data_IF_516252011219
#
_entry.id   IF_516252011219
#
_cell.length_a   1.000
_cell.length_b   1.000
_cell.length_c   1.000
_cell.angle_alpha   90.00
_cell.angle_beta   90.00
_cell.angle_gamma   90.00
#
_symmetry.space_group_name_H-M   'P 1'
#
loop_
_entity.id
_entity.type
_entity.pdbx_description
1 polymer ?
#
# COMPACT_ATOMS: atom_id res chain seq x y z
N UNK A 1 -57.14 -68.82 22.99
CA UNK A 1 -56.23 -70.29 22.96
C UNK A 1 -54.88 -69.47 21.81
N UNK A 2 -53.52 -68.77 21.58
CA UNK A 2 -53.09 -68.72 23.22
C UNK A 2 -51.97 -67.82 23.23
N UNK A 3 -51.79 -66.78 24.47
CA UNK A 3 -50.76 -65.58 24.56
C UNK A 3 -49.08 -66.74 24.64
N UNK A 4 -48.57 -65.97 23.91
CA UNK A 4 -46.88 -65.79 24.55
C UNK A 4 -45.92 -64.32 23.77
N UNK A 5 -45.46 -63.94 25.28
CA UNK A 5 -44.60 -62.97 25.35
C UNK A 5 -43.45 -62.83 24.65
N UNK A 6 -42.81 -62.36 24.63
CA UNK A 6 -41.43 -62.08 24.59
C UNK A 6 -40.62 -61.09 24.08
N UNK A 7 -40.94 -60.10 25.05
CA UNK A 7 -39.69 -59.22 25.88
C UNK A 7 -38.81 -58.72 25.47
N UNK A 8 -38.86 -57.12 25.86
CA UNK A 8 -37.82 -56.09 25.37
C UNK A 8 -36.65 -56.45 26.05
N UNK A 9 -35.68 -55.89 25.11
CA UNK A 9 -34.13 -55.51 25.01
C UNK A 9 -33.75 -54.10 25.04
N UNK A 10 -34.62 -53.25 25.41
CA UNK A 10 -33.80 -51.92 25.15
C UNK A 10 -33.06 -51.33 26.42
N UNK A 11 -31.78 -51.41 25.45
CA UNK A 11 -30.53 -50.81 26.66
C UNK A 11 -31.07 -49.18 26.74
N UNK A 12 -31.39 -48.99 27.82
CA UNK A 12 -31.28 -47.63 28.38
C UNK A 12 -30.14 -47.51 28.84
N UNK A 13 -29.51 -46.77 28.14
CA UNK A 13 -28.38 -45.59 28.45
C UNK A 13 -29.14 -44.65 29.27
N UNK A 14 -28.84 -45.59 30.87
CA UNK A 14 -29.35 -44.76 32.17
C UNK A 14 -29.01 -43.59 31.99
N UNK A 15 -29.86 -41.98 32.79
CA UNK A 15 -29.33 -40.63 32.47
C UNK A 15 -27.94 -40.19 33.05
N UNK A 16 -26.99 -40.16 32.34
CA UNK A 16 -25.95 -39.60 32.74
C UNK A 16 -25.88 -38.47 33.59
N UNK A 17 -25.63 -38.38 34.92
CA UNK A 17 -25.21 -37.52 35.57
C UNK A 17 -24.05 -36.92 34.94
N UNK A 18 -24.29 -35.83 34.65
CA UNK A 18 -23.28 -34.68 34.04
C UNK A 18 -22.98 -34.00 35.67
N UNK A 19 -21.49 -34.11 36.18
CA UNK A 19 -21.50 -33.34 37.73
C UNK A 19 -20.83 -32.57 37.10
N UNK A 20 -21.20 -31.65 37.89
CA UNK A 20 -20.41 -29.46 36.77
C UNK A 20 -19.16 -29.78 36.42
N UNK A 21 -18.44 -30.64 37.00
CA UNK A 21 -16.58 -30.17 36.59
C UNK A 21 -16.35 -30.67 34.91
N UNK A 22 -17.16 -31.47 34.16
CA UNK A 22 -17.37 -32.10 33.24
C UNK A 22 -18.08 -31.38 31.90
N UNK A 23 -19.13 -30.60 32.56
CA UNK A 23 -20.02 -29.78 31.91
C UNK A 23 -19.21 -28.78 31.13
N UNK A 24 -17.89 -28.27 31.68
CA UNK A 24 -17.32 -26.81 31.48
C UNK A 24 -15.75 -27.32 30.41
N UNK A 25 -15.33 -28.92 30.49
CA UNK A 25 -14.39 -29.51 29.42
C UNK A 25 -14.97 -29.26 28.39
N UNK A 26 -16.27 -30.17 28.43
CA UNK A 26 -17.05 -30.34 26.81
C UNK A 26 -17.61 -28.89 26.21
N UNK A 27 -18.04 -27.88 26.75
CA UNK A 27 -18.27 -26.92 25.86
C UNK A 27 -16.70 -25.98 25.11
N UNK A 28 -15.65 -25.98 26.34
CA UNK A 28 -14.41 -26.10 25.65
C UNK A 28 -14.20 -26.02 24.48
N UNK A 29 -14.27 -27.64 24.32
CA UNK A 29 -13.60 -28.59 23.57
C UNK A 29 -14.62 -28.32 21.69
N UNK A 30 -15.78 -27.56 22.06
CA UNK A 30 -16.55 -27.44 20.94
C UNK A 30 -16.43 -26.06 20.70
N UNK A 31 -16.63 -25.27 21.57
CA UNK A 31 -16.81 -23.48 21.22
C UNK A 31 -15.44 -23.19 21.13
N UNK A 32 -14.39 -23.93 21.37
CA UNK A 32 -12.88 -23.01 20.90
C UNK A 32 -12.57 -23.32 19.41
N UNK A 33 -12.96 -24.41 19.07
CA UNK A 33 -12.48 -24.69 17.25
C UNK A 33 -13.87 -24.00 16.99
N UNK A 34 -15.23 -23.73 17.14
CA UNK A 34 -16.04 -23.12 16.69
C UNK A 34 -15.85 -21.75 16.73
N UNK A 35 -14.97 -21.20 17.69
CA UNK A 35 -14.50 -20.10 17.38
C UNK A 35 -13.35 -19.47 16.39
N UNK A 36 -12.24 -19.97 16.54
CA UNK A 36 -11.11 -20.78 15.83
C UNK A 36 -11.93 -20.63 14.28
N UNK A 37 -12.63 -21.58 13.91
CA UNK A 37 -13.28 -21.62 12.60
C UNK A 37 -14.10 -20.25 12.29
N UNK A 38 -14.87 -19.75 13.40
CA UNK A 38 -15.54 -18.01 13.27
C UNK A 38 -14.57 -16.97 12.90
N UNK A 39 -13.01 -17.30 13.67
CA UNK A 39 -12.32 -16.12 13.19
C UNK A 39 -11.46 -16.34 12.40
N UNK A 40 -11.26 -17.75 11.70
CA UNK A 40 -10.63 -18.06 10.60
C UNK A 40 -11.78 -17.88 9.16
N UNK A 41 -13.02 -18.34 9.59
CA UNK A 41 -13.76 -18.43 8.33
C UNK A 41 -14.58 -16.46 8.48
N UNK A 42 -14.45 -16.00 9.83
CA UNK A 42 -14.73 -14.23 9.65
C UNK A 42 -14.12 -13.38 8.80
N UNK A 43 -12.69 -13.50 8.74
CA UNK A 43 -12.09 -13.04 7.37
C UNK A 43 -12.58 -13.33 6.21
N UNK A 44 -12.91 -14.56 5.67
CA UNK A 44 -13.32 -15.41 4.42
C UNK A 44 -15.06 -14.97 4.57
N UNK A 45 -15.89 -14.87 5.53
CA UNK A 45 -16.97 -14.66 5.37
C UNK A 45 -17.18 -13.16 5.30
N UNK A 46 -16.88 -12.08 6.31
CA UNK A 46 -16.81 -11.18 6.00
C UNK A 46 -15.58 -10.62 4.36
N UNK A 47 -14.67 -11.13 3.85
CA UNK A 47 -14.72 -11.36 2.44
C UNK A 47 -15.96 -11.43 1.49
N UNK A 48 -16.33 -12.62 1.68
CA UNK A 48 -16.93 -12.97 1.12
C UNK A 48 -18.49 -12.91 1.58
N UNK A 49 -19.35 -11.66 1.99
CA UNK A 49 -20.08 -10.47 2.63
C UNK A 49 -20.13 -9.51 1.55
N UNK A 50 -18.88 -8.99 1.65
CA UNK A 50 -18.65 -7.56 1.00
C UNK A 50 -18.39 -7.95 -0.38
N UNK A 51 -17.76 -9.21 -0.96
CA UNK A 51 -17.93 -9.66 -2.08
C UNK A 51 -19.84 -9.59 -2.91
N UNK A 52 -20.48 -10.18 -2.02
CA UNK A 52 -21.72 -10.06 -2.27
C UNK A 52 -22.43 -8.96 -2.13
N UNK A 53 -22.37 -7.84 -0.80
CA UNK A 53 -22.83 -6.55 -1.23
C UNK A 53 -22.17 -5.68 -2.17
N UNK A 54 -21.30 -5.56 -2.19
CA UNK A 54 -20.45 -4.77 -3.65
C UNK A 54 -19.67 -5.09 -4.59
N UNK A 55 -20.02 -6.04 -5.29
CA UNK A 55 -18.99 -6.67 -6.02
C UNK A 55 -17.87 -6.65 -6.60
N UNK A 56 -18.61 -4.97 -7.06
CA UNK A 56 -17.41 -3.96 -8.06
C UNK A 56 -16.37 -3.46 -7.42
N UNK A 57 -16.74 -2.55 -6.04
CA UNK A 57 -15.85 -2.06 -5.09
C UNK A 57 -14.86 -3.16 -4.32
N UNK A 58 -15.22 -4.32 -4.17
CA UNK A 58 -14.60 -5.94 -4.09
C UNK A 58 -13.82 -5.66 -4.99
N UNK A 59 -14.00 -5.84 -6.38
CA UNK A 59 -13.07 -6.34 -7.23
C UNK A 59 -12.02 -5.36 -7.24
N UNK A 60 -12.61 -3.81 -7.44
CA UNK A 60 -11.54 -2.65 -7.24
C UNK A 60 -10.26 -2.84 -6.56
N UNK A 61 -11.03 -2.99 -5.08
CA UNK A 61 -10.04 -2.50 -3.94
C UNK A 61 -9.08 -4.03 -3.89
N UNK A 62 -9.28 -5.28 -4.59
CA UNK A 62 -8.81 -6.44 -4.21
C UNK A 62 -7.81 -5.87 -5.76
N UNK A 63 -7.62 -6.11 -6.90
CA UNK A 63 -6.89 -5.59 -8.07
C UNK A 63 -6.20 -4.45 -7.18
N UNK A 64 -6.40 -3.23 -7.12
CA UNK A 64 -5.49 -2.75 -6.07
C UNK A 64 -4.81 -2.60 -5.66
N UNK A 65 -4.94 -3.39 -4.93
CA UNK A 65 -3.89 -4.17 -3.40
C UNK A 65 -3.16 -4.88 -4.28
N UNK A 66 -3.42 -5.95 -5.15
CA UNK A 66 -2.36 -6.49 -5.48
C UNK A 66 -1.41 -5.16 -6.34
N UNK A 67 -1.79 -4.59 -7.06
CA UNK A 67 -0.91 -3.96 -8.10
C UNK A 67 0.04 -2.70 -6.92
N UNK A 68 -1.41 -2.42 -6.03
CA UNK A 68 -0.37 -1.19 -5.02
C UNK A 68 1.39 -2.44 -4.31
N UNK A 69 0.94 -3.26 -4.36
CA UNK A 69 2.25 -4.30 -2.94
C UNK A 69 3.27 -4.09 -4.85
N UNK A 70 2.77 -4.41 -5.56
CA UNK A 70 3.95 -4.87 -6.96
C UNK A 70 4.50 -3.54 -7.04
N UNK A 71 3.82 -2.25 -7.38
CA UNK A 71 4.53 -0.89 -7.25
C UNK A 71 5.13 -0.15 -6.20
N UNK A 72 5.05 -0.81 -4.55
CA UNK A 72 5.61 -0.40 -3.62
C UNK A 72 7.12 -1.55 -3.86
N UNK A 73 7.05 -2.69 -3.79
CA UNK A 73 8.41 -3.37 -4.50
C UNK A 73 9.29 -2.87 -5.29
N UNK A 74 8.77 -1.79 -6.19
CA UNK A 74 9.67 -0.96 -7.15
C UNK A 74 10.37 0.17 -6.52
N UNK A 75 9.60 0.90 -5.57
CA UNK A 75 9.90 1.94 -4.94
C UNK A 75 10.43 1.79 -3.84
N UNK A 76 10.42 0.83 -3.03
CA UNK A 76 11.33 0.41 -2.06
C UNK A 76 12.68 0.05 -2.39
N UNK A 77 12.87 -0.83 -4.10
CA UNK A 77 13.97 -0.89 -4.26
C UNK A 77 14.96 -0.14 -4.91
N UNK A 78 13.99 1.06 -5.54
CA UNK A 78 14.75 2.42 -6.01
C UNK A 78 15.26 3.32 -4.45
N UNK A 79 14.54 3.38 -3.55
CA UNK A 79 14.52 3.88 -2.10
C UNK A 79 16.03 3.24 -1.26
N UNK A 80 16.55 1.96 -1.84
CA UNK A 80 17.39 1.35 -1.14
C UNK A 80 18.78 1.49 -1.97
N UNK A 81 18.64 2.12 -3.46
CA UNK A 81 19.96 1.88 -4.12
C UNK A 81 20.74 3.35 -4.08
N UNK A 82 21.98 3.04 -4.54
CA UNK A 82 22.80 4.12 -4.43
C UNK A 82 22.12 5.08 -5.96
N UNK A 83 22.51 4.09 -6.58
CA UNK A 83 22.92 4.49 -7.89
C UNK A 83 21.87 3.12 -9.21
N UNK A 84 21.41 3.70 -10.15
CA UNK A 84 20.70 2.69 -10.85
C UNK A 84 21.57 2.63 -12.05
N UNK A 85 22.67 2.84 -11.81
CA UNK A 85 23.69 2.35 -13.03
C UNK A 85 24.37 1.22 -12.26
N UNK A 86 24.12 0.61 -11.50
CA UNK A 86 25.08 -0.49 -10.82
C UNK A 86 24.16 -1.92 -10.95
N UNK A 87 24.45 -2.44 -11.95
CA UNK A 87 24.17 -3.68 -12.67
C UNK A 87 24.08 -4.50 -12.09
N UNK A 88 24.84 -4.51 -10.89
CA UNK A 88 25.43 -6.19 -10.04
C UNK A 88 24.30 -5.97 -9.17
N UNK A 89 23.14 -4.93 -8.87
CA UNK A 89 22.18 -5.14 -7.69
C UNK A 89 21.08 -5.48 -8.26
N UNK A 90 20.65 -6.21 -7.67
CA UNK A 90 19.07 -7.39 -7.63
C UNK A 90 18.07 -6.23 -7.53
N UNK A 91 18.20 -4.83 -6.77
CA UNK A 91 16.96 -4.07 -6.88
C UNK A 91 17.07 -3.32 -8.18
N UNK A 92 18.46 -2.65 -8.23
CA UNK A 92 18.55 -2.21 -9.58
C UNK A 92 17.67 -3.10 -11.16
N UNK A 93 18.12 -4.26 -10.78
CA UNK A 93 17.75 -5.13 -12.01
C UNK A 93 15.48 -5.00 -11.46
N UNK A 94 15.51 -5.11 -10.33
CA UNK A 94 13.95 -5.39 -10.29
C UNK A 94 13.28 -3.88 -10.73
N UNK A 95 13.64 -3.06 -10.66
CA UNK A 95 13.60 -1.31 -10.83
C UNK A 95 13.37 -1.64 -12.28
N UNK A 96 14.41 -1.24 -13.14
CA UNK A 96 14.89 -2.02 -14.70
C UNK A 96 13.71 -2.82 -15.38
N UNK A 97 13.52 -4.23 -14.58
CA UNK A 97 12.52 -5.17 -15.23
C UNK A 97 11.48 -4.82 -14.72
N UNK A 98 10.86 -4.14 -13.98
CA UNK A 98 9.27 -3.62 -13.16
C UNK A 98 8.68 -2.69 -13.94
N UNK A 99 9.52 -1.20 -13.86
CA UNK A 99 8.85 -0.08 -14.20
C UNK A 99 8.05 0.01 -14.97
N UNK A 100 8.28 -0.46 -16.23
CA UNK A 100 7.42 -0.07 -17.54
C UNK A 100 5.88 -0.52 -17.53
N UNK A 101 6.00 -1.74 -17.34
CA UNK A 101 4.97 -2.99 -16.83
C UNK A 101 3.92 -2.48 -15.70
N UNK A 102 4.53 -1.95 -14.41
CA UNK A 102 4.43 -1.62 -13.44
C UNK A 102 3.15 -0.07 -13.64
N UNK A 103 3.80 0.92 -14.34
CA UNK A 103 3.51 1.87 -14.68
C UNK A 103 1.92 1.86 -15.48
N UNK A 104 2.06 0.61 -16.75
CA UNK A 104 1.24 0.46 -17.88
C UNK A 104 -0.13 -0.11 -17.06
N UNK A 105 -0.23 -0.51 -16.04
CA UNK A 105 -0.83 -1.37 -15.48
C UNK A 105 -1.38 -0.82 -14.43
N UNK A 106 -1.24 0.06 -13.32
CA UNK A 106 -1.16 1.28 -12.23
C UNK A 106 -2.38 2.07 -12.96
N UNK A 107 -1.65 2.68 -14.60
CA UNK A 107 -2.39 3.98 -14.70
C UNK A 107 -3.72 3.67 -15.14
N UNK A 108 -3.96 2.45 -15.89
CA UNK A 108 -5.07 2.14 -16.35
C UNK A 108 -6.11 1.23 -15.24
N UNK A 109 -5.62 1.00 -14.33
CA UNK A 109 -6.31 0.60 -12.96
C UNK A 109 -7.88 1.41 -12.75
N UNK A 110 -8.67 1.01 -12.95
CA UNK A 110 -10.50 1.11 -12.42
C UNK A 110 -10.08 1.36 -10.90
N UNK A 111 -10.16 2.60 -10.09
CA UNK A 111 -10.54 2.96 -9.05
C UNK A 111 -12.08 3.65 -8.69
N UNK A 112 -12.79 4.10 -9.57
CA UNK A 112 -13.90 4.94 -9.55
C UNK A 112 -14.55 4.79 -8.38
N UNK A 113 -14.79 3.73 -8.03
CA UNK A 113 -15.46 3.00 -6.64
C UNK A 113 -14.75 3.35 -5.54
N UNK A 114 -13.96 3.63 -5.13
CA UNK A 114 -12.59 3.23 -4.29
C UNK A 114 -12.49 5.16 -3.62
N UNK A 115 -13.03 6.10 -3.77
CA UNK A 115 -13.07 6.93 -3.29
C UNK A 115 -12.12 7.97 -3.61
N UNK A 116 -12.05 9.56 -3.55
CA UNK A 116 -10.64 10.66 -3.83
C UNK A 116 -10.01 10.08 -3.20
N UNK A 117 -9.41 9.75 -1.99
CA UNK A 117 -8.28 9.37 -1.31
C UNK A 117 -7.16 8.24 -1.58
N UNK A 118 -8.31 7.07 -2.44
CA UNK A 118 -7.75 6.01 -3.32
C UNK A 118 -7.10 6.48 -4.89
N UNK A 119 -7.73 7.60 -4.79
CA UNK A 119 -7.10 8.30 -6.10
C UNK A 119 -5.87 9.37 -6.11
N UNK A 120 -5.95 10.16 -4.96
CA UNK A 120 -4.55 10.83 -4.80
C UNK A 120 -3.38 10.13 -3.97
N UNK A 121 -3.83 9.14 -3.80
CA UNK A 121 -2.65 7.55 -3.48
C UNK A 121 -2.27 6.87 -4.78
N UNK A 122 -3.39 6.79 -5.68
CA UNK A 122 -2.60 6.39 -6.74
C UNK A 122 -2.30 7.21 -7.64
N UNK A 123 -2.25 8.52 -7.14
CA UNK A 123 -1.60 9.82 -8.46
C UNK A 123 -0.23 9.85 -7.58
N UNK A 124 -0.09 9.55 -6.92
CA UNK A 124 1.45 9.72 -5.77
C UNK A 124 2.12 8.90 -6.38
N UNK A 125 1.44 7.78 -6.11
CA UNK A 125 2.32 6.80 -6.60
C UNK A 125 2.90 6.44 -8.09
N UNK A 126 1.84 6.56 -8.97
CA UNK A 126 2.38 6.83 -10.04
C UNK A 126 3.33 8.35 -10.63
N UNK A 127 3.46 9.13 -9.58
CA UNK A 127 4.08 10.36 -9.94
C UNK A 127 5.79 9.57 -9.24
N UNK A 128 6.05 8.98 -8.37
CA UNK A 128 7.48 8.19 -8.11
C UNK A 128 7.68 6.73 -8.88
N UNK A 129 6.96 6.70 -9.40
CA UNK A 129 7.29 5.50 -10.63
C UNK A 129 7.75 6.49 -12.13
N UNK A 130 6.71 7.34 -12.33
CA UNK A 130 7.27 8.07 -12.93
C UNK A 130 8.78 8.83 -12.82
N UNK A 131 8.97 9.39 -12.40
CA UNK A 131 9.85 9.90 -11.69
C UNK A 131 11.40 8.53 -12.01
N UNK A 132 11.03 7.77 -11.05
CA UNK A 132 11.86 6.60 -10.93
C UNK A 132 12.28 6.17 -12.87
N UNK A 133 11.21 6.11 -13.15
CA UNK A 133 11.59 5.82 -14.71
C UNK A 133 12.28 7.25 -15.39
N UNK A 134 12.34 7.99 -15.17
CA UNK A 134 12.82 9.34 -15.41
C UNK A 134 14.72 9.10 -14.86
N UNK A 135 14.59 8.72 -13.85
CA UNK A 135 16.13 8.81 -13.04
C UNK A 135 16.73 7.78 -13.86
N UNK A 136 15.79 6.32 -14.18
CA UNK A 136 17.01 5.06 -15.03
C UNK A 136 17.23 5.96 -16.61
N UNK A 137 15.93 6.80 -17.53
CA UNK A 137 16.47 7.01 -18.97
C UNK A 137 16.04 8.19 -18.73
N UNK A 138 16.77 9.32 -18.91
CA UNK A 138 16.07 10.83 -18.70
C UNK A 138 14.87 11.64 -19.58
N UNK A 139 14.10 11.34 -19.94
CA UNK A 139 13.18 11.91 -20.74
C UNK A 139 11.66 12.90 -20.26
N UNK A 140 12.11 14.02 -20.71
CA UNK A 140 11.29 15.59 -20.23
C UNK A 140 9.74 14.60 -20.20
N UNK A 141 9.37 14.13 -20.87
CA UNK A 141 7.42 13.10 -20.94
C UNK A 141 7.59 13.04 -19.20
N UNK A 142 8.62 11.95 -18.57
CA UNK A 142 8.39 11.56 -17.14
C UNK A 142 8.46 12.04 -16.46
N UNK A 143 9.52 13.42 -16.25
CA UNK A 143 9.28 14.04 -15.68
C UNK A 143 7.88 15.06 -15.61
N UNK A 144 7.74 15.52 -16.70
CA UNK A 144 6.02 16.30 -16.94
C UNK A 144 5.17 15.38 -16.26
N UNK A 145 4.80 14.59 -16.43
CA UNK A 145 3.64 13.38 -16.16
C UNK A 145 3.94 12.68 -14.39
N UNK A 146 5.03 13.01 -13.98
CA UNK A 146 5.25 12.98 -12.42
C UNK A 146 4.65 14.37 -12.14
N UNK A 147 5.42 15.09 -12.71
CA UNK A 147 4.67 16.21 -11.75
C UNK A 147 3.33 16.79 -12.27
N UNK A 148 2.63 16.23 -13.11
CA UNK A 148 1.22 16.26 -13.62
C UNK A 148 0.35 15.34 -12.20
N UNK A 149 0.88 13.98 -11.93
CA UNK A 149 0.48 13.39 -10.82
C UNK A 149 0.84 13.59 -9.39
N UNK A 150 1.50 14.71 -8.89
CA UNK A 150 2.16 15.45 -7.92
C UNK A 150 0.73 16.76 -7.57
N UNK A 151 0.72 17.01 -8.57
CA UNK A 151 -0.76 17.85 -8.44
C UNK A 151 -1.63 17.68 -8.55
N UNK A 152 -2.10 16.03 -9.09
CA UNK A 152 -3.48 16.12 -9.00
C UNK A 152 -3.94 15.48 -7.58
N UNK A 153 -2.60 14.69 -6.89
CA UNK A 153 -2.51 14.21 -5.67
C UNK A 153 -2.91 15.13 -4.86
N UNK A 154 -1.55 16.49 -4.34
CA UNK A 154 -1.66 17.22 -3.72
C UNK A 154 -3.43 18.16 -3.85
N UNK A 155 -4.02 18.27 -4.81
CA UNK A 155 -5.69 19.19 -4.92
C UNK A 155 -6.31 18.22 -4.20
N UNK A 156 -6.28 16.94 -4.37
CA UNK A 156 -7.39 15.90 -3.25
C UNK A 156 -6.83 15.89 -1.93
N UNK A 157 -5.16 16.13 -1.84
CA UNK A 157 -4.83 15.74 -0.58
C UNK A 157 -5.16 17.14 0.44
N UNK A 158 -4.85 18.12 -0.28
CA UNK A 158 -5.43 19.52 0.21
C UNK A 158 -6.98 19.90 0.61
N UNK A 159 -7.73 19.46 -0.13
CA UNK A 159 -9.53 19.29 -0.01
C UNK A 159 -9.58 18.75 1.13
N UNK A 160 -10.21 18.61 2.19
CA UNK A 160 -10.89 17.46 2.79
C UNK A 160 -12.20 17.67 2.56
N UNK A 161 -13.07 18.54 1.66
CA UNK A 161 -14.18 18.30 0.78
C UNK A 161 -14.69 17.22 0.46
N UNK A 162 -13.28 16.76 -0.16
CA UNK A 162 -13.14 15.49 -1.28
C UNK A 162 -13.53 14.25 -0.59
N UNK A 163 -12.87 14.05 0.67
CA UNK A 163 -12.24 13.25 1.41
C UNK A 163 -13.74 13.02 2.55
N UNK A 164 -13.90 11.34 2.64
CA UNK A 164 -14.36 10.82 3.86
C UNK A 164 -13.54 11.06 5.45
N UNK A 165 -14.46 10.85 6.38
CA UNK A 165 -13.56 10.80 7.98
C UNK A 165 -12.23 9.77 7.61
N UNK A 166 -12.75 8.55 7.47
CA UNK A 166 -11.33 7.47 7.21
C UNK A 166 -10.17 8.31 7.09
N UNK A 167 -10.63 8.76 5.22
CA UNK A 167 -9.69 9.02 4.32
C UNK A 167 -8.39 10.50 5.04
N UNK A 168 -9.89 11.07 5.86
CA UNK A 168 -8.70 12.02 6.28
C UNK A 168 -7.66 11.45 7.80
N UNK A 169 -8.56 10.62 8.33
CA UNK A 169 -7.33 10.23 9.55
C UNK A 169 -6.74 9.48 8.66
N UNK A 170 -6.44 8.69 7.78
CA UNK A 170 -5.38 7.99 6.99
C UNK A 170 -4.63 8.83 6.47
N UNK A 171 -4.60 9.89 5.75
CA UNK A 171 -3.68 11.09 5.76
C UNK A 171 -2.99 11.60 7.12
N UNK A 172 -3.95 11.42 7.84
CA UNK A 172 -3.04 12.52 9.14
C UNK A 172 -2.12 11.23 9.55
N UNK A 173 -2.31 9.76 9.98
CA UNK A 173 -1.84 8.77 10.23
C UNK A 173 -0.51 8.83 9.02
N UNK A 174 -0.42 8.77 7.94
CA UNK A 174 0.58 9.04 6.76
C UNK A 174 0.64 10.46 6.19
N UNK A 175 1.15 11.37 6.44
CA UNK A 175 1.33 12.44 5.94
C UNK A 175 1.52 12.73 4.45
N UNK A 176 0.29 12.14 3.77
CA UNK A 176 0.81 12.34 2.36
C UNK A 176 1.07 13.44 1.86
N UNK A 177 1.12 14.30 2.03
CA UNK A 177 1.63 16.09 1.98
C UNK A 177 3.21 16.24 2.04
N UNK A 178 3.63 15.50 3.13
CA UNK A 178 5.41 15.36 3.30
C UNK A 178 5.76 14.15 2.50
N UNK A 179 4.93 13.35 2.09
CA UNK A 179 5.45 12.37 0.79
C UNK A 179 5.39 13.01 -0.32
N UNK A 180 4.53 14.16 -0.72
CA UNK A 180 4.25 14.64 -2.10
C UNK A 180 5.24 15.53 -2.40
N UNK A 181 5.63 16.13 -0.69
CA UNK A 181 7.02 17.21 -1.05
C UNK A 181 8.37 16.31 -1.09
N UNK A 182 8.30 15.08 -0.46
CA UNK A 182 9.58 14.24 -0.59
C UNK A 182 9.81 14.50 -2.50
N UNK A 183 8.47 13.31 -3.13
CA UNK A 183 8.60 13.18 -4.13
C UNK A 183 8.90 14.10 -5.10
N UNK A 184 8.51 15.28 -4.70
CA UNK A 184 8.90 16.95 -5.36
C UNK A 184 10.69 17.00 -5.13
N UNK A 185 10.91 17.01 -4.45
CA UNK A 185 12.45 17.33 -3.98
C UNK A 185 13.34 16.05 -4.90
N UNK A 186 12.67 14.96 -4.72
CA UNK A 186 13.89 14.10 -5.47
C UNK A 186 13.55 14.42 -6.73
N UNK A 187 12.43 14.39 -7.58
CA UNK A 187 11.74 14.75 -9.24
C UNK A 187 12.72 15.78 -9.05
N UNK A 188 12.92 17.13 -8.81
CA UNK A 188 13.50 18.38 -9.22
C UNK A 188 15.22 18.25 -9.18
N UNK A 189 15.41 17.77 -7.94
CA UNK A 189 16.66 17.00 -8.01
C UNK A 189 17.23 16.23 -9.12
N UNK A 190 17.21 15.37 -9.25
CA UNK A 190 16.96 14.43 -10.74
C UNK A 190 17.04 15.22 -11.88
N UNK A 191 16.06 16.42 -11.98
CA UNK A 191 16.38 17.07 -13.27
C UNK A 191 17.27 18.37 -13.23
N UNK A 192 17.49 18.67 -11.81
CA UNK A 192 19.18 19.34 -12.08
C UNK A 192 19.78 18.77 -12.27
N UNK A 193 20.19 17.67 -11.92
CA UNK A 193 21.03 16.76 -11.21
C UNK A 193 21.26 16.33 -13.46
N UNK A 194 19.89 16.31 -13.97
CA UNK A 194 20.33 16.31 -15.50
C UNK A 194 20.65 17.30 -16.46
N UNK A 195 20.90 18.48 -15.67
CA UNK A 195 21.55 19.89 -16.58
C UNK A 195 20.24 20.50 -16.41
N UNK A 196 19.35 20.42 -16.48
CA UNK A 196 17.94 20.93 -16.54
C UNK A 196 17.70 22.22 -14.93
N UNK A 197 18.41 23.26 -15.19
CA UNK A 197 17.89 24.58 -13.94
C UNK A 197 17.60 24.96 -14.07
N UNK A 198 16.23 24.83 -14.86
CA UNK A 198 14.58 25.58 -14.72
C UNK A 198 14.16 25.16 -13.56
N UNK A 199 14.15 24.38 -12.56
CA UNK A 199 13.60 24.07 -11.33
C UNK A 199 14.83 24.09 -10.30
N UNK A 200 15.96 24.98 -10.36
CA UNK A 200 16.86 25.13 -9.30
C UNK A 200 16.43 25.40 -8.20
N UNK A 201 15.76 26.95 -8.44
CA UNK A 201 14.93 27.77 -7.04
C UNK A 201 13.96 27.22 -6.71
N UNK A 202 12.90 26.33 -7.09
CA UNK A 202 11.95 25.30 -6.77
C UNK A 202 12.59 24.31 -5.58
N UNK A 203 13.77 23.37 -6.29
CA UNK A 203 14.36 22.43 -5.10
C UNK A 203 15.21 23.21 -4.37
N UNK A 204 15.66 24.59 -4.01
CA UNK A 204 15.85 25.64 -2.98
C UNK A 204 14.97 25.55 -2.23
N UNK A 205 14.13 26.09 -2.66
CA UNK A 205 12.76 26.41 -1.77
C UNK A 205 12.54 25.12 -0.65
N UNK A 206 12.42 24.33 -1.43
CA UNK A 206 11.55 22.85 -0.82
C UNK A 206 12.64 22.18 -0.30
N UNK A 207 14.12 22.31 -0.69
CA UNK A 207 15.11 21.87 0.23
C UNK A 207 15.24 22.62 1.56
N UNK A 208 15.11 24.14 1.63
CA UNK A 208 14.77 25.22 2.84
C UNK A 208 13.96 24.64 3.57
N UNK A 209 12.75 24.69 3.54
CA UNK A 209 11.49 24.22 3.73
C UNK A 209 11.57 22.46 4.70
N UNK A 210 12.26 21.82 3.80
CA UNK A 210 12.58 20.35 4.96
C UNK A 210 13.85 20.83 5.87
N UNK A 211 14.56 21.83 6.06
CA UNK A 211 15.59 22.06 6.94
C UNK A 211 16.70 22.27 6.65
N UNK A 212 16.66 22.19 5.07
CA UNK A 212 18.13 22.23 4.41
C UNK A 212 19.08 21.55 4.89
N UNK A 213 20.33 21.52 4.51
CA UNK A 213 21.61 20.35 4.45
C UNK A 213 22.05 19.87 5.61
N UNK A 214 21.23 20.19 6.91
CA UNK A 214 21.49 19.63 8.08
C UNK A 214 20.11 18.24 8.15
N UNK A 215 19.00 18.22 7.80
CA UNK A 215 18.25 17.19 7.61
C UNK A 215 18.35 16.08 6.61
N UNK A 216 19.40 16.43 5.41
CA UNK A 216 19.72 15.23 4.37
C UNK A 216 21.13 14.93 4.93
N UNK A 217 21.78 15.29 5.69
CA UNK A 217 23.41 15.02 6.37
C UNK A 217 22.73 13.86 7.36
N UNK A 218 21.83 13.48 7.90
CA UNK A 218 21.15 12.64 8.74
C UNK A 218 20.07 11.90 8.43
N UNK A 219 19.28 12.19 7.46
CA UNK A 219 18.04 11.37 6.75
C UNK A 219 18.44 9.89 6.52
N UNK A 220 20.11 9.95 6.04
CA UNK A 220 21.16 9.03 4.70
C UNK A 220 19.74 9.06 3.31
N UNK A 221 19.49 10.03 2.90
CA UNK A 221 19.27 10.66 1.56
C UNK A 221 20.52 9.39 0.96
N UNK A 222 20.40 8.27 0.10
CA UNK A 222 20.91 7.25 -0.34
C UNK A 222 21.51 7.32 -1.91
N UNK A 223 20.36 8.40 -2.39
CA UNK A 223 19.96 8.67 -3.99
C UNK A 223 21.36 9.76 -4.44
N UNK A 224 22.69 9.15 -5.34
CA UNK A 224 23.61 10.15 -5.28
C UNK A 224 23.59 11.10 -6.47
N UNK A 225 22.59 10.90 -6.97
CA UNK A 225 22.70 12.22 -8.26
C UNK A 225 22.07 13.11 -7.52
N UNK A 226 20.99 13.26 -6.75
CA UNK A 226 19.65 13.78 -5.62
C UNK A 226 21.19 14.48 -4.60
N UNK A 227 21.84 13.85 -4.13
CA UNK A 227 23.16 14.48 -2.93
C UNK A 227 23.82 15.61 -3.73
N UNK A 228 24.07 14.95 -4.89
CA UNK A 228 24.62 15.89 -5.68
C UNK A 228 23.84 17.11 -6.18
N UNK A 229 22.94 17.35 -6.72
CA UNK A 229 21.88 18.53 -7.20
C UNK A 229 21.68 19.28 -5.97
N UNK A 230 21.41 18.65 -4.88
CA UNK A 230 21.03 19.48 -3.30
C UNK A 230 22.10 20.53 -3.32
N UNK A 231 23.82 20.21 -3.43
CA UNK A 231 24.57 21.08 -3.33
C UNK A 231 25.08 20.96 -1.71
N UNK A 232 24.60 19.84 -1.02
CA UNK A 232 25.20 20.01 0.48
C UNK A 232 26.21 19.02 0.85
N UNK A 233 27.23 20.01 1.13
CA UNK A 233 28.81 19.77 1.10
C UNK A 233 28.67 18.62 2.36
N UNK A 234 29.51 17.49 2.82
CA UNK A 234 29.96 17.06 3.66
C UNK A 234 30.81 17.19 4.60
#
# INVERSE_FOLDING_TARGET
MSELDNEENSVTAGPFKVTGKWAVGLTCTILIPFLLIYALAGERVGKGYARLKNPEIYEQLHTYTIQFNLIMAIIEAWNNVESLENFKDDRVMKVRSGIDGAIARYKTLSIDKLGKGNEAVRDLNLAKLYMIRYDLAPNENDFYESRKRLRSALAIASDSSLLNDKEIEQFKKRPIIDEIEWVKLALYSLHVFHGYETHKSDLMEIKNKMGGCSYFQHEMLRHKKMKQALECSY
#
